data_IF_948189636161
#
_entry.id   IF_948189636161
#
_cell.length_a   1.000
_cell.length_b   1.000
_cell.length_c   1.000
_cell.angle_alpha   90.00
_cell.angle_beta   90.00
_cell.angle_gamma   90.00
#
_symmetry.space_group_name_H-M   'P 1'
#
loop_
_entity.id
_entity.type
_entity.pdbx_description
1 polymer ?
#
# COMPACT_ATOMS: atom_id res chain seq x y z
N UNK A 1 -20.62 -27.24 -28.92
CA UNK A 1 -20.25 -27.69 -27.41
C UNK A 1 -19.49 -27.49 -26.99
N UNK A 2 -18.84 -26.50 -25.91
CA UNK A 2 -17.54 -26.21 -25.98
C UNK A 2 -16.95 -27.23 -24.51
N UNK A 3 -15.93 -27.93 -24.33
CA UNK A 3 -15.46 -28.98 -23.12
C UNK A 3 -15.76 -28.02 -21.63
N UNK A 4 -16.14 -28.87 -21.20
CA UNK A 4 -16.64 -28.16 -19.80
C UNK A 4 -15.32 -27.40 -19.10
N UNK A 5 -14.41 -28.50 -19.61
CA UNK A 5 -12.83 -27.95 -18.89
C UNK A 5 -12.25 -27.38 -19.63
N UNK A 6 -12.38 -26.61 -20.82
CA UNK A 6 -12.29 -25.46 -21.15
C UNK A 6 -13.08 -24.13 -20.69
N UNK A 7 -14.76 -24.30 -20.59
CA UNK A 7 -15.32 -23.31 -20.03
C UNK A 7 -14.74 -22.56 -18.65
N UNK A 8 -14.58 -23.81 -17.54
CA UNK A 8 -13.98 -23.66 -16.44
C UNK A 8 -12.67 -22.91 -16.27
N UNK A 9 -11.90 -23.05 -17.26
CA UNK A 9 -10.55 -22.69 -17.14
C UNK A 9 -10.64 -21.21 -17.89
N UNK A 10 -11.68 -20.46 -18.37
CA UNK A 10 -11.88 -19.34 -18.98
C UNK A 10 -12.47 -18.52 -18.02
N UNK A 11 -13.27 -19.56 -17.16
CA UNK A 11 -14.30 -18.72 -15.71
C UNK A 11 -12.60 -17.76 -14.47
N UNK A 12 -11.57 -19.06 -14.69
CA UNK A 12 -10.73 -18.82 -13.87
C UNK A 12 -9.94 -17.74 -14.51
N UNK A 13 -9.42 -17.60 -15.57
CA UNK A 13 -8.93 -16.66 -15.93
C UNK A 13 -9.30 -15.65 -15.62
N UNK A 14 -11.17 -15.36 -15.97
CA UNK A 14 -11.57 -13.78 -15.79
C UNK A 14 -11.53 -13.90 -14.68
N UNK A 15 -11.79 -14.80 -13.29
CA UNK A 15 -11.39 -14.61 -12.02
C UNK A 15 -10.36 -13.86 -11.67
N UNK A 16 -9.25 -14.98 -12.32
CA UNK A 16 -7.85 -13.73 -11.75
C UNK A 16 -7.56 -12.62 -12.90
N UNK A 17 -8.58 -12.54 -13.61
CA UNK A 17 -8.47 -10.60 -14.17
C UNK A 17 -9.23 -10.06 -13.21
N UNK A 18 -10.19 -10.54 -12.23
CA UNK A 18 -10.76 -9.59 -11.98
C UNK A 18 -10.43 -9.28 -10.52
N UNK A 19 -9.51 -10.12 -9.88
CA UNK A 19 -8.70 -9.88 -8.21
C UNK A 19 -7.85 -8.94 -9.02
N UNK A 20 -8.10 -7.35 -8.12
CA UNK A 20 -7.17 -6.86 -8.28
C UNK A 20 -5.68 -7.34 -7.62
N UNK A 21 -4.48 -7.08 -8.13
CA UNK A 21 -3.38 -7.45 -7.53
C UNK A 21 -2.74 -6.33 -6.88
N UNK A 22 -2.49 -7.73 -5.56
CA UNK A 22 -1.92 -6.61 -4.41
C UNK A 22 -0.24 -6.17 -4.31
N UNK A 23 -0.42 -4.57 -4.63
CA UNK A 23 1.08 -4.18 -3.85
C UNK A 23 1.31 -3.52 -2.63
N UNK A 24 2.46 -4.51 -2.01
CA UNK A 24 2.41 -3.78 -0.51
C UNK A 24 4.05 -3.26 -0.89
N UNK A 25 4.11 -2.03 -0.30
CA UNK A 25 5.01 -0.73 -0.49
C UNK A 25 5.55 -0.98 1.36
N UNK A 26 6.71 -0.89 1.50
CA UNK A 26 7.06 -0.78 3.16
C UNK A 26 8.06 0.76 2.92
N UNK A 27 7.70 1.15 3.63
CA UNK A 27 8.55 2.92 3.38
C UNK A 27 8.96 3.12 4.69
N UNK A 28 10.62 2.81 4.63
CA UNK A 28 11.99 2.76 5.77
C UNK A 28 12.07 4.10 5.94
N UNK A 29 12.63 5.12 4.68
CA UNK A 29 13.13 5.98 4.59
C UNK A 29 12.34 7.00 4.51
N UNK A 30 13.19 8.39 5.00
CA UNK A 30 12.38 9.61 4.59
C UNK A 30 12.92 10.03 3.55
N UNK A 31 13.35 9.06 2.31
CA UNK A 31 13.84 9.85 1.16
C UNK A 31 12.23 9.38 -0.21
N UNK A 32 12.38 10.06 -1.51
CA UNK A 32 11.71 9.29 -2.62
C UNK A 32 9.89 9.66 -2.39
N UNK A 33 9.46 10.11 -1.60
CA UNK A 33 7.87 10.60 -1.38
C UNK A 33 7.63 10.48 -2.73
N UNK A 34 8.85 11.68 -3.53
CA UNK A 34 8.22 12.29 -5.24
C UNK A 34 8.03 10.43 -6.22
N UNK A 35 8.64 9.90 -5.89
CA UNK A 35 8.60 8.23 -6.54
C UNK A 35 7.61 7.35 -6.08
N UNK A 36 7.49 7.47 -4.77
CA UNK A 36 5.92 6.79 -4.11
C UNK A 36 4.73 7.18 -4.64
N UNK A 37 4.43 8.91 -4.56
CA UNK A 37 3.62 9.54 -4.87
C UNK A 37 3.06 8.73 -6.64
N UNK A 38 4.31 8.97 -7.93
CA UNK A 38 4.11 8.17 -8.80
C UNK A 38 3.87 7.13 -9.26
N UNK A 39 4.74 6.11 -8.38
CA UNK A 39 4.26 4.88 -8.02
C UNK A 39 2.88 4.68 -8.01
N UNK A 40 2.39 5.24 -6.76
CA UNK A 40 0.46 4.88 -6.75
C UNK A 40 -0.51 5.65 -8.04
N UNK A 41 0.22 6.90 -8.38
CA UNK A 41 -0.20 6.96 -9.55
C UNK A 41 -0.85 6.30 -10.87
N UNK A 42 0.63 5.53 -11.13
CA UNK A 42 0.96 4.65 -12.11
C UNK A 42 -0.07 2.97 -11.85
N UNK A 43 -0.12 2.79 -10.61
CA UNK A 43 -1.03 1.98 -10.25
C UNK A 43 -2.19 1.89 -10.29
N UNK A 44 -3.10 2.85 -10.11
CA UNK A 44 -4.42 3.43 -10.01
C UNK A 44 -4.61 3.63 -11.42
N UNK A 45 -3.78 4.35 -12.48
CA UNK A 45 -3.47 4.33 -13.88
C UNK A 45 -3.94 3.14 -14.86
N UNK A 46 -3.20 1.77 -14.04
CA UNK A 46 -3.41 0.83 -14.72
C UNK A 46 -4.63 -0.05 -14.38
N UNK A 47 -5.35 0.38 -13.30
CA UNK A 47 -7.20 0.09 -12.51
C UNK A 47 -6.91 -1.43 -12.20
N UNK A 48 -6.28 -2.78 -11.97
CA UNK A 48 -6.02 -3.61 -11.45
C UNK A 48 -4.75 -3.83 -10.65
N UNK A 49 -4.35 -3.03 -10.12
CA UNK A 49 -3.56 -2.83 -8.91
C UNK A 49 -4.30 -2.13 -7.16
N UNK A 50 -4.34 -2.61 -6.65
CA UNK A 50 -4.62 -2.08 -4.86
C UNK A 50 -3.08 -2.02 -4.45
N UNK A 51 -2.52 -0.51 -3.94
CA UNK A 51 -1.48 -0.55 -3.44
C UNK A 51 -1.75 -0.43 -1.87
N UNK A 52 -0.85 -1.00 -0.91
CA UNK A 52 -1.16 -0.81 0.63
C UNK A 52 0.21 -0.38 0.85
N UNK A 53 0.70 0.62 1.69
CA UNK A 53 1.45 1.25 2.23
C UNK A 53 1.90 1.42 3.81
N UNK A 54 2.78 0.58 3.99
CA UNK A 54 3.17 0.52 5.35
C UNK A 54 4.61 2.02 5.91
N UNK A 55 4.43 2.69 6.68
CA UNK A 55 5.57 3.85 7.04
C UNK A 55 5.92 3.02 8.34
N UNK A 56 7.09 3.55 8.21
CA UNK A 56 8.14 3.24 9.70
C UNK A 56 9.54 3.74 9.79
N UNK A 57 9.92 3.59 10.91
CA UNK A 57 11.49 4.08 11.29
C UNK A 57 10.92 5.47 10.40
N UNK A 58 12.51 6.06 9.89
CA UNK A 58 12.31 7.33 9.35
C UNK A 58 11.05 7.63 8.52
N UNK A 59 10.22 7.00 7.76
CA UNK A 59 9.45 6.69 6.64
C UNK A 59 8.46 7.26 7.63
N UNK A 60 8.10 7.39 9.04
CA UNK A 60 6.86 8.00 9.74
C UNK A 60 7.06 9.49 9.48
N UNK A 61 8.10 10.09 9.18
CA UNK A 61 8.69 11.45 8.81
C UNK A 61 7.90 12.21 7.55
N UNK A 62 8.02 11.34 6.84
CA UNK A 62 7.20 11.82 5.24
C UNK A 62 5.47 12.28 5.97
N UNK A 63 5.18 11.68 6.64
CA UNK A 63 3.33 12.14 6.63
C UNK A 63 3.94 13.71 7.18
N UNK A 64 4.81 14.56 7.47
CA UNK A 64 4.78 16.00 7.53
C UNK A 64 5.38 16.19 6.45
N UNK A 65 5.51 16.00 4.83
CA UNK A 65 5.80 16.76 3.83
C UNK A 65 4.65 17.19 3.37
N UNK A 66 4.41 18.18 2.64
CA UNK A 66 2.95 19.10 2.46
C UNK A 66 2.66 17.86 1.04
N UNK A 67 3.00 17.17 0.17
CA UNK A 67 2.61 16.58 -0.42
C UNK A 67 2.40 15.34 -0.05
N UNK A 68 2.13 15.13 0.80
CA UNK A 68 1.56 13.64 1.68
C UNK A 68 0.27 13.39 1.00
N UNK A 69 -0.45 14.30 1.38
CA UNK A 69 -2.19 14.00 0.85
C UNK A 69 -2.67 13.91 -0.31
N UNK A 70 -1.14 13.60 -1.43
CA UNK A 70 -1.50 12.96 -2.52
C UNK A 70 -1.51 11.91 -2.54
N UNK A 71 -1.27 10.93 -1.37
CA UNK A 71 -1.35 9.78 -1.55
C UNK A 71 -2.72 9.59 -1.19
N UNK A 72 -3.86 9.82 -0.56
CA UNK A 72 -5.22 10.00 -0.34
C UNK A 72 -5.62 9.42 -1.26
N UNK A 73 -6.52 8.56 -1.09
CA UNK A 73 -7.46 7.41 -2.62
C UNK A 73 -6.40 7.55 -3.53
N UNK A 74 -5.32 7.40 -3.27
CA UNK A 74 -4.24 6.30 -4.30
C UNK A 74 -3.74 4.86 -3.51
N UNK A 75 -3.89 4.97 -2.35
CA UNK A 75 -2.94 3.42 -1.68
C UNK A 75 -3.93 4.21 -0.35
N UNK A 76 -3.75 2.51 0.26
CA UNK A 76 -4.38 2.22 1.71
C UNK A 76 -2.95 2.66 2.27
N UNK A 77 -3.67 3.55 3.47
CA UNK A 77 -2.16 3.59 4.15
C UNK A 77 -2.15 3.16 5.49
N UNK A 78 -0.95 3.04 6.03
CA UNK A 78 -0.74 2.65 7.88
C UNK A 78 0.41 3.28 8.52
N UNK A 79 0.75 3.32 9.76
CA UNK A 79 2.02 3.77 9.91
C UNK A 79 2.18 3.04 11.40
N UNK A 80 3.51 2.45 12.08
CA UNK A 80 4.08 2.13 12.91
C UNK A 80 3.99 3.43 13.87
N UNK A 81 2.89 3.42 15.06
CA UNK A 81 2.53 4.35 16.11
C UNK A 81 4.04 4.50 16.57
N UNK A 82 5.15 3.15 17.19
CA UNK A 82 5.93 3.49 17.53
C UNK A 82 6.90 4.58 17.48
N UNK A 83 7.37 3.96 16.05
CA UNK A 83 7.87 4.73 15.20
C UNK A 83 7.45 6.20 14.99
N UNK A 84 6.63 6.31 14.73
CA UNK A 84 5.51 8.19 14.23
C UNK A 84 6.16 8.51 15.79
N UNK A 85 5.43 8.16 17.11
CA UNK A 85 5.58 9.04 18.20
C UNK A 85 7.01 9.25 18.60
N UNK A 86 8.25 8.38 18.40
CA UNK A 86 9.66 8.41 18.72
C UNK A 86 10.00 9.80 17.80
N UNK A 87 9.20 10.14 16.98
CA UNK A 87 9.72 11.07 16.13
C UNK A 87 9.40 12.33 16.76
N UNK A 88 8.33 12.09 18.12
CA UNK A 88 7.55 13.44 18.65
C UNK A 88 6.33 13.82 17.50
N UNK A 89 5.79 12.98 16.63
CA UNK A 89 4.53 13.21 15.92
C UNK A 89 3.74 12.53 16.46
N UNK A 90 2.42 13.27 16.24
CA UNK A 90 0.90 13.38 17.20
C UNK A 90 -0.38 12.79 15.74
N UNK A 91 -1.21 12.36 15.36
CA UNK A 91 -2.29 11.86 14.99
C UNK A 91 -3.16 13.50 15.09
N UNK A 92 -3.92 13.60 13.88
CA UNK A 92 -4.08 13.23 12.82
C UNK A 92 -3.01 13.54 12.06
N UNK A 93 -3.35 12.69 10.83
CA UNK A 93 -2.21 12.78 9.73
C UNK A 93 -2.84 12.55 8.92
N UNK A 94 -3.15 13.28 7.70
CA UNK A 94 -4.10 13.54 6.18
C UNK A 94 -3.72 12.02 5.68
N UNK A 95 -4.91 11.10 5.45
CA UNK A 95 -5.36 9.73 4.43
C UNK A 95 -4.95 8.85 5.63
N UNK A 96 -4.31 9.17 6.94
CA UNK A 96 -4.08 7.87 7.98
C UNK A 96 -5.43 8.00 8.90
N UNK A 97 -6.51 6.74 9.26
CA UNK A 97 -7.56 6.96 9.62
C UNK A 97 -6.73 6.31 11.24
N UNK A 98 -7.59 6.64 12.27
CA UNK A 98 -7.58 6.01 13.90
C UNK A 98 -6.82 4.82 14.24
N UNK A 99 -7.55 3.61 13.29
CA UNK A 99 -7.08 2.27 13.06
C UNK A 99 -5.67 2.04 12.29
N UNK A 100 -4.74 2.98 11.86
CA UNK A 100 -3.93 2.72 11.14
C UNK A 100 -2.28 2.90 11.67
N UNK A 101 -2.99 3.42 13.06
CA UNK A 101 -1.78 3.42 13.70
C UNK A 101 -0.88 2.27 14.22
N UNK A 102 -0.80 1.24 13.37
CA UNK A 102 -0.18 -0.02 13.72
C UNK A 102 0.90 -0.28 14.29
N UNK A 103 1.21 -1.72 14.79
CA UNK A 103 2.66 -2.06 15.01
C UNK A 103 3.48 -2.74 13.81
N UNK A 104 4.91 -3.07 13.81
CA UNK A 104 6.21 -3.60 13.16
C UNK A 104 5.07 -4.81 12.82
N UNK A 105 3.88 -5.56 13.40
CA UNK A 105 3.40 -6.68 13.13
C UNK A 105 3.05 -6.45 11.64
N UNK A 106 2.34 -5.12 11.24
CA UNK A 106 1.48 -4.77 10.07
C UNK A 106 2.30 -4.97 8.98
N UNK A 107 3.85 -4.64 8.98
CA UNK A 107 4.43 -5.47 7.56
C UNK A 107 4.87 -6.00 7.49
N UNK A 108 5.05 -7.67 8.58
CA UNK A 108 4.75 -9.21 8.45
C UNK A 108 3.36 -9.20 7.35
N UNK A 109 2.27 -8.83 7.75
CA UNK A 109 1.21 -9.16 7.39
C UNK A 109 0.95 -8.50 5.77
N UNK A 110 1.51 -7.70 5.51
CA UNK A 110 1.84 -6.81 4.69
C UNK A 110 2.20 -7.14 3.41
N UNK A 111 3.34 -8.32 3.98
CA UNK A 111 4.01 -9.29 3.28
C UNK A 111 3.29 -10.74 2.55
N UNK A 112 2.68 -11.15 3.51
CA UNK A 112 1.77 -12.34 3.61
C UNK A 112 0.53 -11.75 2.50
N UNK A 113 -0.17 -10.77 2.33
CA UNK A 113 -1.26 -10.26 1.85
C UNK A 113 -0.81 -9.97 0.86
N UNK A 114 0.27 -9.75 -0.34
CA UNK A 114 0.84 -9.13 -1.25
C UNK A 114 1.11 -10.06 -2.43
N UNK A 115 0.83 -9.54 -3.23
CA UNK A 115 1.53 -10.88 -4.89
C UNK A 115 3.29 -10.02 -4.85
N UNK A 116 3.36 -8.82 -4.57
CA UNK A 116 4.66 -8.22 -5.11
C UNK A 116 4.20 -6.83 -3.73
N UNK A 117 5.95 -6.97 -3.35
CA UNK A 117 6.53 -6.38 -2.22
C UNK A 117 7.61 -5.61 -2.57
N UNK A 118 7.79 -4.36 -2.09
CA UNK A 118 8.37 -3.52 -2.71
C UNK A 118 9.26 -2.27 -1.48
N UNK A 119 10.59 -2.01 -1.29
CA UNK A 119 10.82 -1.28 0.08
C UNK A 119 11.40 -0.02 -0.60
N UNK A 120 10.83 1.28 -0.09
CA UNK A 120 11.32 2.34 -0.03
C UNK A 120 12.35 3.08 0.95
#
# INVERSE_FOLDING_TARGET
>A
MIPLKHFLKHQQILEEKEMARKLGVFVSSDQHLDKLIKLCKAAKEKGDVEVTIFFSHLGTTLTQDPRFGELEGLAQMSLCNVGFESHGLKPPVQGIAEGDYATQARNGELIEESDRYIVF
#
